data_IF_138177979775
#
_entry.id   IF_138177979775
#
_cell.length_a   1.000
_cell.length_b   1.000
_cell.length_c   1.000
_cell.angle_alpha   90.00
_cell.angle_beta   90.00
_cell.angle_gamma   90.00
#
_symmetry.space_group_name_H-M   'P 1'
#
loop_
_entity.id
_entity.type
_entity.pdbx_description
1 polymer ?
#
# COMPACT_ATOMS: atom_id res chain seq x y z
N UNK A 1 -13.87 3.16 3.55
CA UNK A 1 -12.69 2.63 4.50
C UNK A 1 -12.26 3.97 4.79
N UNK A 2 -11.87 4.19 6.34
CA UNK A 2 -10.35 5.61 6.20
C UNK A 2 -9.87 5.43 7.15
N UNK A 3 -8.61 5.90 7.16
CA UNK A 3 -7.24 5.38 7.66
C UNK A 3 -7.31 6.10 8.77
N UNK A 4 -6.35 6.34 9.48
CA UNK A 4 -6.24 7.02 11.24
C UNK A 4 -6.34 8.50 11.24
N UNK A 5 -6.50 9.27 9.78
CA UNK A 5 -6.23 10.80 9.88
C UNK A 5 -8.04 10.83 9.45
N UNK A 6 -8.59 10.03 9.03
CA UNK A 6 -10.09 10.27 8.55
C UNK A 6 -9.97 10.44 6.74
N UNK A 7 -8.65 10.44 6.38
CA UNK A 7 -8.84 10.04 4.94
C UNK A 7 -9.47 8.69 4.25
N UNK A 8 -10.36 8.88 3.03
CA UNK A 8 -10.71 8.02 2.43
C UNK A 8 -9.21 6.89 1.64
N UNK A 9 -9.83 5.82 1.89
CA UNK A 9 -9.04 4.68 1.12
C UNK A 9 -9.38 4.61 -0.35
N UNK A 10 -8.62 4.39 -1.00
CA UNK A 10 -8.72 3.42 -2.68
C UNK A 10 -7.90 2.55 -2.84
N UNK A 11 -7.89 2.32 -3.89
CA UNK A 11 -7.12 1.38 -4.57
C UNK A 11 -6.10 2.06 -5.24
N UNK A 12 -5.38 1.94 -5.50
CA UNK A 12 -3.63 2.15 -5.41
C UNK A 12 -2.84 3.51 -4.78
N UNK A 13 -3.90 3.29 -3.11
CA UNK A 13 -2.81 4.12 -2.53
C UNK A 13 -1.93 3.21 -1.52
N UNK A 14 -0.88 4.39 -1.14
CA UNK A 14 0.13 3.75 -0.45
C UNK A 14 0.10 4.33 0.97
N UNK A 15 0.20 3.06 2.09
CA UNK A 15 0.03 3.03 2.88
C UNK A 15 0.99 3.15 4.16
N UNK A 16 1.34 3.74 5.04
CA UNK A 16 2.88 3.11 5.87
C UNK A 16 1.85 2.38 7.11
N UNK A 17 1.98 1.23 7.28
CA UNK A 17 2.15 0.26 8.42
C UNK A 17 2.75 0.53 9.38
N UNK A 18 2.86 0.97 10.56
CA UNK A 18 3.98 0.22 11.76
C UNK A 18 3.93 -1.04 12.53
N UNK A 19 5.03 -1.91 12.60
CA UNK A 19 4.80 -3.44 13.04
C UNK A 19 5.79 -3.12 14.14
N UNK A 20 5.28 -3.82 15.47
CA UNK A 20 6.15 -3.66 16.59
C UNK A 20 6.63 -5.07 17.37
N UNK A 21 7.93 -5.52 16.83
CA UNK A 21 8.71 -6.77 17.23
C UNK A 21 8.80 -6.36 18.45
N UNK A 22 9.29 -7.54 19.20
CA UNK A 22 10.07 -7.66 20.37
C UNK A 22 11.55 -6.52 20.92
N UNK A 23 11.88 -6.40 19.24
CA UNK A 23 13.10 -5.58 19.12
C UNK A 23 13.25 -5.01 17.85
N UNK A 24 12.19 -4.00 17.32
CA UNK A 24 11.97 -2.81 16.52
C UNK A 24 10.52 -2.18 16.16
N UNK A 25 10.42 -1.30 16.18
CA UNK A 25 9.35 -1.13 15.44
C UNK A 25 9.69 -0.52 14.30
N UNK A 26 9.56 -1.50 13.40
CA UNK A 26 9.68 -1.21 11.62
C UNK A 26 8.68 -0.69 10.98
N UNK A 27 8.62 0.33 10.34
CA UNK A 27 7.92 0.92 9.32
C UNK A 27 7.99 0.37 7.66
N UNK A 28 7.09 -0.37 7.13
CA UNK A 28 6.40 -0.50 6.11
C UNK A 28 5.96 0.18 4.92
N UNK A 29 5.47 0.21 3.68
CA UNK A 29 5.17 0.48 2.83
C UNK A 29 4.01 -0.49 2.44
N UNK A 30 2.99 -0.29 1.77
CA UNK A 30 2.13 -1.06 1.27
C UNK A 30 1.51 -0.53 0.25
N UNK A 31 0.92 -0.72 -1.31
CA UNK A 31 -0.03 -0.53 -1.66
C UNK A 31 -1.35 -1.40 -1.38
N UNK A 32 -2.42 -0.39 -1.26
CA UNK A 32 -3.64 -0.92 -1.06
C UNK A 32 -4.41 -1.36 -2.59
N UNK A 33 -4.84 -2.48 -2.57
CA UNK A 33 -5.35 -3.39 -3.68
C UNK A 33 -6.60 -3.87 -3.76
N UNK A 34 -7.91 -4.24 -4.37
CA UNK A 34 -8.79 -4.46 -4.27
C UNK A 34 -8.56 -5.96 -5.25
N UNK A 35 -8.84 -7.15 -4.48
CA UNK A 35 -8.98 -8.71 -4.80
C UNK A 35 -10.17 -9.42 -4.86
N UNK A 36 -9.99 -10.56 -5.68
CA UNK A 36 -11.28 -11.15 -5.85
C UNK A 36 -10.93 -12.51 -5.54
N UNK A 37 -11.27 -13.54 -4.91
CA UNK A 37 -10.98 -14.47 -3.96
C UNK A 37 -12.31 -15.56 -4.22
N UNK A 38 -12.57 -16.84 -4.90
CA UNK A 38 -13.49 -17.04 -5.48
C UNK A 38 -14.76 -16.40 -5.91
N UNK A 39 -16.22 -16.57 -4.98
CA UNK A 39 -17.13 -15.05 -5.22
C UNK A 39 -17.12 -13.82 -4.45
N UNK A 40 -16.12 -13.64 -3.79
CA UNK A 40 -15.93 -12.96 -2.56
C UNK A 40 -14.44 -11.59 -3.12
N UNK A 41 -14.91 -10.39 -3.34
CA UNK A 41 -14.08 -8.92 -3.23
C UNK A 41 -14.10 -8.41 -2.30
N UNK A 42 -12.43 -8.02 -2.05
CA UNK A 42 -12.21 -7.44 -0.76
C UNK A 42 -10.89 -6.35 -0.79
N UNK A 43 -10.74 -5.19 -0.09
CA UNK A 43 -9.68 -4.16 -0.06
C UNK A 43 -8.74 -5.21 0.99
N UNK A 44 -7.22 -4.93 0.55
CA UNK A 44 -6.59 -5.32 1.18
C UNK A 44 -4.99 -4.55 0.66
N UNK A 45 -4.14 -4.85 1.65
CA UNK A 45 -2.62 -4.40 1.32
C UNK A 45 -2.00 -5.48 0.90
N UNK A 46 -0.90 -5.36 -0.59
CA UNK A 46 -0.29 -5.89 -0.51
C UNK A 46 0.76 -6.17 -0.34
N UNK A 47 1.57 -7.62 0.34
CA UNK A 47 2.41 -8.05 1.41
C UNK A 47 3.55 -8.49 0.32
N UNK A 48 3.19 -9.38 -1.01
CA UNK A 48 4.00 -9.63 -1.68
C UNK A 48 3.15 -9.97 -2.73
N UNK A 49 4.28 -10.50 -4.05
CA UNK A 49 3.69 -10.96 -5.22
C UNK A 49 2.35 -12.34 -5.15
N UNK A 50 1.78 -12.90 -3.98
CA UNK A 50 1.12 -13.82 -3.90
C UNK A 50 0.48 -13.65 -2.31
N UNK A 51 0.91 -12.68 -1.64
CA UNK A 51 0.61 -12.62 -0.48
C UNK A 51 -0.49 -11.03 -0.37
N UNK A 52 -1.76 -10.56 0.19
CA UNK A 52 -2.60 -9.71 0.49
C UNK A 52 -3.46 -9.77 1.61
N UNK A 53 -3.16 -8.90 2.74
CA UNK A 53 -4.06 -9.05 3.75
C UNK A 53 -4.92 -8.27 3.76
N UNK A 54 -6.20 -8.57 4.15
CA UNK A 54 -7.56 -8.10 3.87
C UNK A 54 -7.63 -7.11 5.16
N UNK A 55 -8.11 -5.87 4.80
CA UNK A 55 -8.54 -4.58 5.89
C UNK A 55 -9.81 -5.26 6.53
N UNK A 56 -10.10 -5.14 7.62
CA UNK A 56 -11.17 -5.81 8.83
C UNK A 56 -10.66 -7.19 9.20
N UNK A 57 -10.60 -8.04 8.43
CA UNK A 57 -9.72 -9.19 9.19
C UNK A 57 -8.12 -9.49 10.08
N UNK A 58 -7.10 -8.84 8.96
CA UNK A 58 -5.89 -9.17 9.16
C UNK A 58 -5.38 -7.87 9.44
N UNK A 59 -5.83 -6.56 9.28
CA UNK A 59 -5.12 -5.44 9.49
C UNK A 59 -6.01 -4.25 9.27
N UNK A 60 -6.46 -3.78 10.75
CA UNK A 60 -7.30 -2.63 10.55
C UNK A 60 -6.48 -1.13 9.93
N UNK A 61 -7.21 -0.67 8.96
CA UNK A 61 -6.93 0.34 8.72
C UNK A 61 -6.57 1.65 9.45
N UNK A 62 -7.28 1.87 10.24
CA UNK A 62 -7.61 2.56 11.55
C UNK A 62 -5.64 2.70 11.78
N UNK A 63 -5.30 1.93 11.83
CA UNK A 63 -3.19 1.49 12.35
C UNK A 63 -2.52 2.12 10.96
N UNK A 64 -3.11 2.85 9.71
CA UNK A 64 -2.66 3.14 8.88
C UNK A 64 -2.65 4.41 8.28
N UNK A 65 -1.92 5.02 7.75
CA UNK A 65 -2.21 6.56 7.11
C UNK A 65 -1.59 6.12 5.62
N UNK A 66 -1.98 6.80 4.74
CA UNK A 66 -2.22 6.92 3.08
C UNK A 66 -0.96 7.92 3.09
N UNK A 67 -0.13 8.03 2.29
CA UNK A 67 1.05 8.60 2.36
C UNK A 67 1.88 8.91 0.97
N UNK A 68 0.43 8.49 0.19
CA UNK A 68 1.37 8.76 -1.47
C UNK A 68 0.00 7.88 -2.54
N UNK A 69 0.34 7.22 -3.79
CA UNK A 69 -0.07 6.57 -4.59
C UNK A 69 0.54 5.68 -5.79
N UNK A 70 0.46 4.58 -5.88
CA UNK A 70 1.54 3.94 -6.74
C UNK A 70 1.46 5.06 -8.22
N UNK A 71 0.73 5.77 -8.51
CA UNK A 71 0.59 6.32 -9.77
C UNK A 71 1.44 7.87 -9.81
N UNK A 72 1.93 8.50 -8.12
CA UNK A 72 2.35 9.81 -8.17
C UNK A 72 3.46 9.54 -7.35
N UNK A 73 3.85 8.61 -6.50
CA UNK A 73 4.59 8.29 -5.52
C UNK A 73 5.69 6.71 -5.61
N UNK A 74 5.73 6.55 -7.23
CA UNK A 74 5.93 5.06 -7.15
C UNK A 74 7.30 4.95 -6.10
N UNK A 75 7.87 5.88 -6.05
CA UNK A 75 9.39 5.49 -5.47
C UNK A 75 9.10 4.53 -3.82
N UNK A 76 8.01 4.91 -3.42
CA UNK A 76 7.69 4.50 -1.77
C UNK A 76 7.63 3.31 -2.07
N UNK A 77 7.25 2.66 -3.06
CA UNK A 77 7.33 1.23 -3.43
C UNK A 77 8.00 0.18 -4.29
N UNK A 78 9.47 1.16 -4.65
CA UNK A 78 10.61 0.88 -5.18
C UNK A 78 10.10 0.87 -6.43
N UNK A 79 9.48 1.17 -7.03
CA UNK A 79 9.24 1.68 -8.22
C UNK A 79 9.59 3.24 -9.12
N UNK A 80 10.06 3.09 -10.48
CA UNK A 80 10.77 4.14 -10.77
C UNK A 80 9.40 5.01 -11.47
N UNK A 81 10.46 6.63 -10.82
CA UNK A 81 9.32 8.08 -11.24
C UNK A 81 9.22 8.18 -12.78
N UNK A 82 7.95 8.80 -13.08
CA UNK A 82 7.91 8.89 -14.46
C UNK A 82 9.04 9.55 -15.17
N UNK A 83 9.52 11.20 -14.61
CA UNK A 83 10.84 11.02 -14.65
C UNK A 83 11.44 10.60 -15.40
N UNK A 84 12.40 9.69 -14.37
CA UNK A 84 13.03 8.87 -14.79
C UNK A 84 13.13 7.96 -15.80
N UNK A 85 12.04 7.53 -16.19
CA UNK A 85 11.59 6.50 -17.01
C UNK A 85 12.16 7.38 -18.67
N UNK A 86 11.65 8.58 -18.88
CA UNK A 86 11.20 9.51 -19.74
C UNK A 86 12.65 9.57 -19.90
N UNK A 87 13.40 9.86 -19.24
CA UNK A 87 14.73 10.18 -19.27
C UNK A 87 15.70 8.80 -20.01
N UNK A 88 15.26 8.01 -19.32
CA UNK A 88 15.99 6.68 -20.07
C UNK A 88 15.58 6.18 -21.61
N UNK A 89 14.32 6.59 -21.83
CA UNK A 89 14.01 6.29 -23.17
C UNK A 89 14.47 7.44 -24.05
N UNK A 90 15.42 8.20 -23.56
CA UNK A 90 15.74 9.23 -24.73
C UNK A 90 17.67 9.05 -24.67
N UNK A 91 17.61 7.73 -24.25
CA UNK A 91 19.29 7.53 -24.76
C UNK A 91 19.45 6.00 -25.56
#
# INVERSE_FOLDING_TARGET
>A
LFDKNGTKIFEGDIVVYYTNTNRATNKEFHEVVFETRGESGYFGIKISNIETWQFCLEVPAKLMEIIGNIYDNPELIGGETNERRRNLEQM
#
